data_IF_903603054740
#
_entry.id   IF_903603054740
#
_cell.length_a   1.000
_cell.length_b   1.000
_cell.length_c   1.000
_cell.angle_alpha   90.00
_cell.angle_beta   90.00
_cell.angle_gamma   90.00
#
_symmetry.space_group_name_H-M   'P 1'
#
loop_
_entity.id
_entity.type
_entity.pdbx_description
1 polymer ?
#
# COMPACT_ATOMS: atom_id res chain seq x y z
N UNK A 1 20.01 36.29 19.90
CA UNK A 1 21.78 35.75 19.34
C UNK A 1 21.21 34.69 18.61
N UNK A 2 21.60 34.79 17.35
CA UNK A 2 21.31 33.40 16.74
C UNK A 2 22.24 32.49 16.53
N UNK A 3 22.29 31.06 17.14
CA UNK A 3 23.23 30.39 17.03
C UNK A 3 22.26 29.61 15.53
N UNK A 4 23.16 30.19 14.40
CA UNK A 4 22.87 29.20 12.98
C UNK A 4 23.96 28.00 14.22
N UNK A 5 23.84 26.38 14.10
CA UNK A 5 24.41 25.43 14.34
C UNK A 5 24.78 25.56 13.01
N UNK A 6 25.53 25.75 12.36
CA UNK A 6 26.16 25.52 11.32
C UNK A 6 26.76 23.96 10.86
N UNK A 7 25.72 22.95 10.94
CA UNK A 7 25.78 21.38 10.28
C UNK A 7 27.22 21.00 9.64
N UNK A 8 28.75 21.11 10.23
CA UNK A 8 29.27 20.92 9.39
C UNK A 8 28.94 19.65 8.23
N UNK A 9 29.09 19.64 6.81
CA UNK A 9 29.11 18.51 6.31
C UNK A 9 30.60 17.80 6.31
N UNK A 10 30.39 16.47 5.97
CA UNK A 10 31.99 15.61 5.66
C UNK A 10 31.59 15.17 5.10
N UNK A 11 32.67 14.25 4.68
CA UNK A 11 32.79 13.15 3.70
C UNK A 11 34.08 12.29 3.35
N UNK A 12 34.37 11.08 3.31
CA UNK A 12 35.26 10.17 3.57
C UNK A 12 34.98 8.78 2.80
N UNK A 13 35.78 8.41 2.63
CA UNK A 13 36.27 6.91 1.86
C UNK A 13 36.61 5.78 3.18
N UNK A 14 37.13 6.87 3.84
CA UNK A 14 37.52 5.87 5.18
C UNK A 14 36.35 5.18 6.16
N UNK A 15 35.58 4.02 6.03
CA UNK A 15 34.76 3.41 6.36
C UNK A 15 35.26 3.28 7.52
N UNK A 16 36.46 2.96 7.94
CA UNK A 16 36.96 2.59 9.39
C UNK A 16 36.84 3.01 10.63
N UNK A 17 36.12 4.44 10.12
CA UNK A 17 36.16 5.73 11.15
C UNK A 17 34.39 5.49 11.82
N UNK A 18 33.72 4.86 11.34
CA UNK A 18 32.18 4.60 11.71
C UNK A 18 32.19 3.40 12.86
N UNK A 19 31.31 3.46 13.54
CA UNK A 19 31.12 2.47 14.74
C UNK A 19 30.06 2.44 14.68
N UNK A 20 29.34 1.11 15.42
CA UNK A 20 28.05 0.89 15.64
C UNK A 20 27.80 1.43 16.77
N UNK A 21 26.47 2.46 16.96
CA UNK A 21 26.20 2.88 18.15
C UNK A 21 24.94 1.43 18.51
N UNK A 22 25.32 2.13 20.10
CA UNK A 22 24.30 1.38 20.73
C UNK A 22 23.13 0.73 21.01
N UNK A 23 22.17 0.40 20.47
CA UNK A 23 20.95 0.07 19.72
C UNK A 23 20.69 -0.07 18.30
N UNK A 24 21.30 0.44 17.20
CA UNK A 24 21.11 -0.23 16.18
C UNK A 24 20.82 -1.30 16.23
N UNK A 25 20.09 -1.83 15.34
CA UNK A 25 19.08 -2.90 14.59
C UNK A 25 20.35 -3.52 13.85
N UNK A 26 20.15 -4.92 13.73
CA UNK A 26 21.05 -5.92 12.92
C UNK A 26 20.80 -5.14 10.99
N UNK A 27 21.94 -5.11 10.44
CA UNK A 27 21.44 -4.98 8.83
C UNK A 27 21.51 -5.35 8.02
N UNK A 28 19.63 -4.78 7.57
CA UNK A 28 19.08 -6.12 6.36
C UNK A 28 19.78 -5.59 5.08
N UNK A 29 20.23 -6.79 4.64
CA UNK A 29 20.63 -7.19 3.21
C UNK A 29 19.94 -6.73 2.02
N UNK A 30 18.34 -6.63 2.42
CA UNK A 30 17.51 -6.82 1.15
C UNK A 30 17.26 -5.33 1.27
N UNK A 31 17.36 -4.52 2.35
CA UNK A 31 17.25 -2.80 1.99
C UNK A 31 18.45 -2.11 1.73
N UNK A 32 19.64 -2.55 2.17
CA UNK A 32 21.12 -2.88 1.11
C UNK A 32 21.02 -3.09 0.11
N UNK A 33 20.62 -3.27 -0.62
CA UNK A 33 20.74 -4.05 -2.05
C UNK A 33 19.90 -3.19 -2.43
N UNK A 34 18.42 -2.52 -1.86
CA UNK A 34 17.25 -1.84 -2.81
C UNK A 34 18.25 -0.31 -2.46
N UNK A 35 19.10 0.15 -1.57
CA UNK A 35 19.57 1.46 -1.55
C UNK A 35 20.89 1.24 -2.52
N UNK A 36 21.29 0.22 -2.43
CA UNK A 36 22.54 0.25 -3.63
C UNK A 36 22.03 0.93 -5.30
N UNK A 37 20.65 0.10 -5.16
CA UNK A 37 20.30 0.21 -6.58
C UNK A 37 19.75 2.22 -6.59
N UNK A 38 19.21 2.44 -5.72
CA UNK A 38 18.47 3.67 -5.60
C UNK A 38 19.38 4.58 -5.94
N UNK A 39 20.73 4.46 -5.48
CA UNK A 39 22.02 5.23 -5.42
C UNK A 39 23.05 5.09 -6.35
N UNK A 40 23.06 3.75 -7.32
CA UNK A 40 23.44 3.90 -8.77
C UNK A 40 22.43 4.34 -9.67
N UNK A 41 20.81 4.66 -9.25
CA UNK A 41 20.22 5.65 -10.75
C UNK A 41 20.10 6.89 -10.57
N UNK A 42 20.06 7.39 -9.05
CA UNK A 42 20.48 8.88 -8.63
C UNK A 42 20.67 8.84 -7.38
N UNK A 43 21.98 9.54 -7.07
CA UNK A 43 22.76 9.61 -5.38
C UNK A 43 22.39 10.70 -5.44
N UNK A 44 21.68 10.83 -4.66
CA UNK A 44 21.23 12.06 -3.71
C UNK A 44 22.10 12.67 -2.85
N UNK A 45 23.20 12.32 -2.41
CA UNK A 45 24.14 12.27 -1.65
C UNK A 45 23.69 12.44 -0.15
N UNK A 46 22.53 11.80 0.42
CA UNK A 46 22.39 11.99 2.06
C UNK A 46 22.91 11.67 2.97
N UNK A 47 23.42 12.15 3.97
CA UNK A 47 24.05 12.31 4.80
C UNK A 47 23.70 11.44 5.78
N UNK A 48 24.76 10.79 6.49
CA UNK A 48 24.39 10.01 7.67
C UNK A 48 24.66 11.01 8.52
N UNK A 49 24.36 10.43 9.76
CA UNK A 49 24.49 11.10 10.98
C UNK A 49 24.91 9.93 12.74
N UNK A 50 26.06 10.81 12.42
CA UNK A 50 27.30 10.41 13.76
C UNK A 50 27.31 11.63 14.57
N UNK A 51 27.12 10.63 16.27
CA UNK A 51 27.60 11.14 17.10
C UNK A 51 29.61 11.93 16.73
N UNK A 52 29.97 12.59 17.85
CA UNK A 52 31.16 12.23 18.52
C UNK A 52 32.04 11.61 18.02
N UNK A 53 31.77 10.69 18.73
CA UNK A 53 32.47 9.36 18.81
C UNK A 53 32.28 8.41 17.58
N UNK A 54 31.81 8.97 16.70
CA UNK A 54 31.89 8.40 15.26
C UNK A 54 30.91 7.75 15.25
N UNK A 55 29.88 7.38 16.15
CA UNK A 55 29.23 6.01 16.00
C UNK A 55 27.66 6.18 15.34
N UNK A 56 27.09 5.54 14.25
CA UNK A 56 26.04 6.12 13.26
C UNK A 56 24.75 5.40 14.38
N UNK A 57 24.50 6.91 14.69
CA UNK A 57 22.98 7.22 14.95
C UNK A 57 21.73 6.79 13.87
N UNK A 58 21.96 7.84 12.65
CA UNK A 58 21.00 6.99 11.43
C UNK A 58 21.52 6.65 10.34
N UNK A 59 21.52 6.25 9.56
CA UNK A 59 22.10 5.65 8.29
C UNK A 59 22.62 4.37 8.15
N UNK A 60 22.94 3.89 8.82
CA UNK A 60 23.85 2.02 8.76
C UNK A 60 23.59 1.68 7.18
N UNK A 61 21.85 0.94 7.27
CA UNK A 61 22.24 1.07 5.28
C UNK A 61 22.43 2.18 4.48
N UNK A 62 22.75 2.71 4.53
CA UNK A 62 23.27 3.62 3.58
C UNK A 62 25.17 3.79 3.78
N UNK A 63 25.54 3.89 4.91
CA UNK A 63 26.67 3.57 4.98
C UNK A 63 27.10 1.80 4.29
N UNK A 64 26.78 0.80 4.97
CA UNK A 64 26.67 -0.19 4.30
C UNK A 64 26.33 -0.15 2.61
N UNK A 65 25.63 -0.04 2.30
CA UNK A 65 25.27 0.39 0.66
C UNK A 65 26.42 1.19 -0.33
N UNK A 66 27.17 2.26 0.49
CA UNK A 66 28.28 2.83 0.06
C UNK A 66 29.22 2.12 0.06
N UNK A 67 29.80 1.86 1.17
CA UNK A 67 31.01 0.94 1.02
C UNK A 67 30.91 -0.29 0.50
N UNK A 68 30.04 -0.96 -0.06
CA UNK A 68 29.71 -1.79 -1.10
C UNK A 68 29.64 -1.77 -2.39
N UNK A 69 29.40 -0.32 -2.86
CA UNK A 69 29.69 0.40 -3.83
C UNK A 69 31.14 1.38 -4.01
N UNK A 70 31.74 1.49 -2.92
CA UNK A 70 33.41 2.04 -3.24
C UNK A 70 33.26 3.35 -3.03
N UNK A 71 31.93 4.09 -2.62
CA UNK A 71 31.20 5.48 -2.22
C UNK A 71 31.64 6.10 -1.38
N UNK A 72 32.24 7.43 -1.59
CA UNK A 72 32.45 8.04 -0.47
C UNK A 72 31.09 8.46 0.57
N UNK A 73 31.17 8.47 1.81
CA UNK A 73 30.02 8.46 2.79
C UNK A 73 29.80 9.83 2.84
N UNK A 74 29.18 10.32 3.07
CA UNK A 74 28.83 12.00 3.46
C UNK A 74 28.00 12.02 5.07
N UNK A 75 28.56 12.65 5.83
CA UNK A 75 28.42 13.05 7.06
C UNK A 75 27.81 13.90 7.64
N UNK A 76 26.98 13.92 8.98
CA UNK A 76 27.30 15.38 9.89
C UNK A 76 27.28 14.54 10.95
N UNK A 77 28.19 15.43 12.16
CA UNK A 77 28.00 15.27 13.38
C UNK A 77 27.05 15.92 14.38
N UNK A 78 26.09 15.23 15.02
CA UNK A 78 25.43 15.73 15.72
C UNK A 78 25.42 15.42 17.29
N UNK A 79 25.02 16.30 17.68
CA UNK A 79 25.11 16.01 19.60
C UNK A 79 24.35 15.13 19.92
N UNK A 80 24.36 13.83 20.31
CA UNK A 80 23.70 12.38 20.70
C UNK A 80 24.46 11.62 21.24
N UNK A 81 24.54 12.27 22.69
CA UNK A 81 25.08 11.18 23.87
C UNK A 81 24.19 10.45 24.32
N UNK A 82 22.82 9.95 24.11
CA UNK A 82 21.32 9.25 24.87
C UNK A 82 21.27 7.93 23.63
N UNK A 83 21.56 6.79 24.13
CA UNK A 83 20.95 5.55 23.06
C UNK A 83 20.16 5.38 22.28
N UNK A 84 19.05 6.50 23.62
CA UNK A 84 17.50 6.28 22.59
C UNK A 84 17.54 6.84 21.27
N UNK A 85 18.47 8.14 21.07
CA UNK A 85 17.95 9.09 19.79
C UNK A 85 18.36 8.17 18.60
N UNK A 86 18.78 6.76 18.99
CA UNK A 86 18.76 5.49 17.48
C UNK A 86 17.58 5.69 17.18
N UNK A 87 16.54 5.32 18.45
CA UNK A 87 15.05 4.75 18.31
C UNK A 87 14.21 6.19 17.93
N UNK A 88 14.63 7.23 18.11
CA UNK A 88 13.88 8.79 18.11
C UNK A 88 13.68 8.83 16.88
N UNK A 89 14.96 8.67 15.91
CA UNK A 89 15.16 9.24 14.89
C UNK A 89 14.31 8.25 14.14
N UNK A 90 14.79 6.61 14.08
CA UNK A 90 13.94 5.79 13.40
C UNK A 90 12.27 5.69 13.82
N UNK A 91 11.57 6.13 14.60
CA UNK A 91 10.55 6.14 15.31
C UNK A 91 9.69 7.58 14.34
N UNK A 92 10.74 8.58 14.28
CA UNK A 92 9.81 9.75 13.35
C UNK A 92 9.99 9.62 11.87
N UNK A 93 10.90 8.61 11.15
CA UNK A 93 10.55 8.27 9.81
C UNK A 93 9.13 7.30 9.51
N UNK A 94 7.58 7.84 9.15
CA UNK A 94 7.07 7.42 8.83
C UNK A 94 7.26 6.85 6.83
N UNK A 95 7.30 5.69 6.91
CA UNK A 95 7.34 5.45 5.36
C UNK A 95 5.96 5.88 4.24
N UNK A 96 6.31 6.37 3.45
CA UNK A 96 5.36 7.12 2.94
C UNK A 96 4.37 5.81 2.29
N UNK A 97 2.89 6.27 2.54
CA UNK A 97 1.89 5.35 1.99
C UNK A 97 1.74 5.35 0.70
N UNK A 98 0.86 4.17 -0.08
CA UNK A 98 0.63 4.89 -1.38
C UNK A 98 -0.81 5.87 -1.46
N UNK A 99 -1.35 6.60 -0.63
CA UNK A 99 -1.40 8.03 -1.06
C UNK A 99 -0.84 9.18 -0.77
N UNK A 100 0.20 9.03 0.07
CA UNK A 100 1.57 10.12 -0.45
C UNK A 100 2.46 9.75 -1.88
N UNK A 101 2.35 8.62 -2.44
CA UNK A 101 2.91 8.41 -3.79
C UNK A 101 1.68 9.21 -4.69
N UNK A 102 0.03 8.84 -4.83
CA UNK A 102 -0.71 9.27 -5.06
C UNK A 102 -0.57 10.54 -5.20
N UNK A 103 -0.53 11.52 -3.97
CA UNK A 103 -0.18 12.99 -4.06
C UNK A 103 1.12 13.59 -5.01
N UNK A 104 2.29 12.94 -4.56
CA UNK A 104 3.15 13.47 -5.41
C UNK A 104 2.85 13.41 -7.11
N UNK A 105 2.47 11.95 -7.31
CA UNK A 105 2.26 12.14 -8.71
C UNK A 105 1.42 12.87 -9.29
N UNK A 106 0.00 13.38 -8.55
CA UNK A 106 -0.72 14.09 -8.98
C UNK A 106 -0.15 15.38 -8.92
N UNK A 107 0.48 16.21 -8.24
CA UNK A 107 1.22 17.32 -8.00
C UNK A 107 2.04 17.53 -9.40
N UNK A 108 2.42 16.34 -10.11
CA UNK A 108 3.02 15.84 -11.21
C UNK A 108 2.23 15.95 -12.55
N UNK A 109 1.10 16.48 -12.58
CA UNK A 109 0.06 16.37 -13.47
C UNK A 109 0.39 14.76 -13.96
N UNK A 110 0.29 13.84 -13.43
CA UNK A 110 -0.11 12.84 -14.07
C UNK A 110 -1.18 11.94 -13.96
N UNK A 111 -2.13 12.50 -15.20
CA UNK A 111 -3.32 12.02 -15.45
C UNK A 111 -3.80 10.76 -15.05
N UNK A 112 -3.52 9.36 -15.24
CA UNK A 112 -3.94 8.40 -14.54
C UNK A 112 -3.82 8.43 -13.35
N UNK A 113 -3.00 8.83 -12.48
CA UNK A 113 -2.98 9.37 -11.10
C UNK A 113 -4.23 10.19 -10.19
N UNK A 114 -4.35 11.19 -11.62
CA UNK A 114 -5.68 12.49 -10.66
C UNK A 114 -6.79 11.19 -11.27
N UNK A 115 -7.34 10.48 -12.31
CA UNK A 115 -7.83 10.03 -12.48
C UNK A 115 -8.77 8.67 -11.16
N UNK A 116 -7.28 8.38 -11.27
CA UNK A 116 -7.43 7.38 -9.52
C UNK A 116 -7.90 7.93 -8.34
N UNK A 117 -7.60 9.04 -8.10
CA UNK A 117 -7.76 10.23 -7.21
C UNK A 117 -9.37 10.46 -7.15
N UNK A 118 -10.11 11.02 -8.41
CA UNK A 118 -11.06 11.15 -8.81
C UNK A 118 -12.11 10.28 -8.76
N UNK A 119 -11.57 8.76 -8.61
CA UNK A 119 -12.52 7.44 -8.69
C UNK A 119 -12.73 7.24 -7.03
N UNK A 120 -11.21 7.18 -6.59
CA UNK A 120 -11.35 7.03 -4.79
C UNK A 120 -12.34 7.85 -4.24
N UNK A 121 -12.31 9.42 -4.47
CA UNK A 121 -13.09 9.59 -4.10
C UNK A 121 -14.37 9.56 -4.15
N UNK A 122 -14.65 9.45 -5.50
CA UNK A 122 -16.34 9.49 -6.33
C UNK A 122 -17.08 8.25 -5.61
N UNK A 123 -15.79 7.20 -5.12
CA UNK A 123 -16.77 5.56 -4.90
C UNK A 123 -15.98 5.29 -3.46
N UNK A 124 -15.59 6.68 -2.39
CA UNK A 124 -15.06 6.23 -1.29
C UNK A 124 -14.09 4.96 -0.98
N UNK A 125 -13.30 4.76 -2.02
CA UNK A 125 -12.80 3.53 -1.87
C UNK A 125 -10.87 3.72 -1.61
N UNK A 126 -10.19 3.36 -1.12
CA UNK A 126 -8.78 3.66 -0.95
C UNK A 126 -8.11 3.49 -1.90
N UNK A 127 -6.54 3.77 -2.14
CA UNK A 127 -5.94 4.27 -3.74
C UNK A 127 -5.49 2.61 -3.39
N UNK A 128 -5.39 1.44 -3.15
CA UNK A 128 -5.06 0.43 -3.34
C UNK A 128 -6.55 -0.24 -3.94
N UNK A 129 -7.73 -0.44 -3.39
CA UNK A 129 -9.01 -0.62 -4.10
C UNK A 129 -9.12 -0.08 -5.11
N UNK A 130 -8.95 0.88 -5.64
CA UNK A 130 -9.31 1.95 -6.36
C UNK A 130 -8.26 1.58 -7.90
N UNK A 131 -6.87 1.19 -7.40
CA UNK A 131 -5.64 0.67 -8.21
C UNK A 131 -6.41 -0.86 -9.09
N UNK A 132 -6.89 -1.94 -8.28
CA UNK A 132 -7.48 -3.24 -8.59
C UNK A 132 -8.62 -2.94 -9.31
N UNK A 133 -9.30 -2.24 -9.05
CA UNK A 133 -10.70 -1.72 -10.00
C UNK A 133 -10.38 -1.02 -11.17
N UNK A 134 -8.99 -0.19 -11.70
CA UNK A 134 -8.65 0.39 -12.48
C UNK A 134 -8.07 -0.38 -13.92
N UNK A 135 -7.05 -1.47 -12.82
CA UNK A 135 -6.35 -1.82 -13.30
C UNK A 135 -7.15 -3.87 -14.23
N UNK A 136 -8.67 -3.83 -13.55
CA UNK A 136 -9.20 -4.86 -13.33
C UNK A 136 -8.57 -6.02 -12.70
N UNK A 137 -8.07 -6.15 -11.85
CA UNK A 137 -7.15 -7.05 -11.42
C UNK A 137 -8.17 -7.67 -10.27
N UNK A 138 -8.10 -9.29 -10.09
CA UNK A 138 -8.34 -9.80 -8.94
C UNK A 138 -7.64 -9.56 -7.54
N UNK A 139 -6.66 -9.00 -7.44
CA UNK A 139 -5.64 -8.57 -6.24
C UNK A 139 -4.85 -7.61 -6.63
N UNK A 140 -4.41 -7.02 -5.43
CA UNK A 140 -3.07 -5.89 -5.91
C UNK A 140 -1.57 -6.50 -5.43
N UNK A 141 -0.92 -6.96 -6.78
CA UNK A 141 0.28 -7.64 -7.53
C UNK A 141 1.60 -6.70 -6.53
N UNK A 142 2.44 -6.71 -6.25
CA UNK A 142 3.93 -6.41 -6.23
C UNK A 142 4.23 -5.52 -6.99
N UNK A 143 3.71 -5.85 -8.70
CA UNK A 143 4.59 -5.09 -9.34
C UNK A 143 3.88 -4.04 -9.82
N UNK A 144 2.69 -4.00 -9.85
CA UNK A 144 1.68 -2.73 -9.84
C UNK A 144 2.11 -1.73 -8.55
N UNK A 145 2.19 -2.38 -7.60
CA UNK A 145 2.41 -1.76 -6.40
C UNK A 145 3.66 -0.55 -6.81
N UNK A 146 4.63 -1.58 -7.27
CA UNK A 146 5.99 -0.58 -8.10
C UNK A 146 6.21 -0.03 -8.76
N UNK A 147 4.96 -0.40 -9.20
CA UNK A 147 5.27 1.24 -11.05
C UNK A 147 4.26 1.87 -10.70
N UNK A 148 3.15 1.74 -9.36
CA UNK A 148 2.79 3.05 -8.67
C UNK A 148 3.32 3.80 -8.25
N UNK A 149 4.22 3.59 -7.52
CA UNK A 149 5.42 4.21 -6.25
C UNK A 149 6.33 4.69 -7.91
N UNK A 150 6.93 4.26 -8.31
CA UNK A 150 7.88 4.83 -9.32
C UNK A 150 7.30 6.13 -10.11
N UNK A 151 5.30 6.13 -10.42
CA UNK A 151 5.25 6.90 -11.16
C UNK A 151 4.69 5.93 -12.87
N UNK A 152 5.07 4.86 -12.86
CA UNK A 152 5.00 4.13 -14.24
C UNK A 152 3.22 3.23 -14.38
N UNK A 153 2.37 3.92 -13.43
CA UNK A 153 1.06 3.47 -13.38
C UNK A 153 0.34 4.18 -14.52
N UNK A 154 -0.08 2.98 -15.26
CA UNK A 154 -1.12 3.64 -16.66
C UNK A 154 -2.18 2.77 -16.48
N UNK A 155 -3.59 3.16 -16.94
CA UNK A 155 -4.80 2.73 -16.29
C UNK A 155 -5.55 2.01 -18.69
N UNK A 156 -5.26 0.44 -18.05
CA UNK A 156 -5.62 -0.25 -19.38
C UNK A 156 -6.82 0.18 -19.85
N UNK A 157 -7.09 -0.20 -21.16
CA UNK A 157 -8.18 -0.02 -21.63
C UNK A 157 -9.65 -0.76 -21.07
N UNK A 158 -10.70 -0.28 -20.47
CA UNK A 158 -11.43 -0.28 -20.37
C UNK A 158 -11.98 -0.31 -18.19
N UNK A 159 -10.44 0.06 -18.10
CA UNK A 159 -10.45 0.41 -16.90
C UNK A 159 -10.94 1.19 -15.88
N UNK A 160 -11.11 2.33 -16.74
CA UNK A 160 -12.36 3.62 -16.34
C UNK A 160 -13.57 3.10 -15.88
N UNK A 161 -14.45 2.35 -17.08
CA UNK A 161 -15.24 1.82 -17.22
C UNK A 161 -15.53 0.26 -15.76
N UNK A 162 -14.80 -0.22 -15.86
CA UNK A 162 -14.81 -0.96 -14.60
C UNK A 162 -14.91 -0.58 -13.39
N UNK A 163 -14.08 0.40 -13.42
CA UNK A 163 -13.87 1.29 -11.91
C UNK A 163 -15.50 2.02 -11.69
N UNK A 164 -15.75 2.19 -12.73
CA UNK A 164 -17.54 2.70 -12.43
C UNK A 164 -18.30 2.04 -12.06
N UNK A 165 -18.20 1.17 -13.04
CA UNK A 165 -19.65 -0.42 -12.78
C UNK A 165 -19.34 -0.69 -11.37
N UNK A 166 -18.51 -0.98 -10.74
CA UNK A 166 -18.00 -2.13 -9.42
C UNK A 166 -18.00 -0.97 -8.82
N UNK A 167 -17.53 0.30 -8.83
CA UNK A 167 -17.42 1.45 -8.10
C UNK A 167 -18.64 2.03 -7.44
N UNK A 168 -20.10 2.15 -8.18
CA UNK A 168 -21.25 2.28 -8.29
C UNK A 168 -21.92 1.35 -7.99
N UNK A 169 -21.59 -0.16 -8.13
CA UNK A 169 -22.31 -1.51 -7.68
C UNK A 169 -22.04 -1.29 -5.95
N UNK A 170 -20.69 -1.39 -5.19
CA UNK A 170 -20.01 -0.89 -4.25
C UNK A 170 -20.86 -0.13 -3.42
N UNK A 171 -21.37 1.48 -3.97
CA UNK A 171 -22.05 2.79 -2.56
C UNK A 171 -23.51 1.72 -2.99
N UNK A 172 -24.08 1.20 -4.18
CA UNK A 172 -25.43 0.93 -3.69
C UNK A 172 -25.53 -0.34 -2.40
N UNK A 173 -24.24 -0.98 -2.53
CA UNK A 173 -24.48 -1.88 -1.42
C UNK A 173 -24.63 -1.56 -0.01
N UNK A 174 -23.25 -0.53 -0.12
CA UNK A 174 -22.45 0.29 0.95
C UNK A 174 -23.81 0.09 2.56
N UNK A 175 -25.09 0.35 2.02
CA UNK A 175 -25.81 0.65 3.21
C UNK A 175 -26.74 -1.02 3.52
N UNK A 176 -25.72 -2.02 3.01
CA UNK A 176 -26.44 -3.18 3.70
C UNK A 176 -25.16 -3.43 4.11
N UNK A 177 -23.75 -3.13 3.94
CA UNK A 177 -22.62 -3.53 4.68
C UNK A 177 -22.14 -3.02 6.02
N UNK A 178 -22.43 -1.41 6.09
CA UNK A 178 -22.23 -0.92 7.59
C UNK A 178 -23.49 -0.60 8.03
N UNK A 179 -24.52 -1.41 7.63
CA UNK A 179 -26.01 -0.82 8.70
C UNK A 179 -26.61 0.28 8.22
N UNK A 180 -27.49 1.14 8.83
CA UNK A 180 -28.30 2.20 8.36
C UNK A 180 -27.29 3.43 8.56
N UNK A 181 -26.65 3.69 9.47
CA UNK A 181 -26.23 5.09 9.83
C UNK A 181 -24.58 5.60 10.13
N UNK A 182 -24.58 5.02 9.56
CA UNK A 182 -22.72 5.22 9.07
C UNK A 182 -22.15 5.39 7.48
N UNK A 183 -22.56 6.69 7.17
CA UNK A 183 -22.29 7.48 5.60
C UNK A 183 -20.91 7.69 5.81
N UNK A 184 -20.24 7.41 6.76
CA UNK A 184 -18.54 8.51 6.74
C UNK A 184 -17.46 7.39 6.78
N UNK A 185 -17.85 6.20 7.17
CA UNK A 185 -16.87 4.59 7.51
C UNK A 185 -17.15 3.73 5.98
N UNK A 186 -15.63 4.26 5.43
CA UNK A 186 -15.18 3.34 4.29
C UNK A 186 -15.69 1.24 4.37
N UNK A 187 -16.07 1.01 3.55
CA UNK A 187 -16.14 -0.21 3.76
C UNK A 187 -14.73 -0.92 3.72
N UNK A 188 -14.92 -2.07 4.52
CA UNK A 188 -14.15 -2.61 5.13
C UNK A 188 -13.03 -3.53 4.05
N UNK A 189 -11.54 -3.33 3.91
CA UNK A 189 -10.73 -3.26 2.55
C UNK A 189 -11.19 -5.28 2.27
N UNK A 190 -11.03 -6.03 3.19
CA UNK A 190 -11.45 -7.25 3.07
C UNK A 190 -12.99 -7.73 2.42
N UNK A 191 -13.84 -6.94 2.49
CA UNK A 191 -15.10 -6.47 2.01
C UNK A 191 -15.23 -6.84 0.76
N UNK A 192 -14.57 -5.45 0.32
CA UNK A 192 -14.41 -4.56 -1.35
C UNK A 192 -13.66 -5.38 -1.47
N UNK A 193 -12.86 -6.26 -1.32
CA UNK A 193 -11.98 -7.47 -2.36
C UNK A 193 -12.98 -9.09 -2.58
N UNK A 194 -13.70 -9.28 -1.60
CA UNK A 194 -14.67 -10.56 -1.40
C UNK A 194 -15.55 -9.84 -2.66
N UNK A 195 -16.59 -8.35 -2.44
CA UNK A 195 -16.82 -7.83 -3.98
C UNK A 195 -16.49 -8.52 -5.09
N UNK A 196 -15.53 -7.80 -5.09
CA UNK A 196 -14.46 -8.08 -6.65
C UNK A 196 -14.45 -9.44 -7.05
N UNK A 197 -14.39 -10.54 -6.12
CA UNK A 197 -14.40 -11.92 -6.26
C UNK A 197 -15.71 -12.08 -6.70
N UNK A 198 -16.47 -11.86 -5.99
CA UNK A 198 -17.94 -12.38 -6.93
C UNK A 198 -18.24 -11.67 -7.84
N UNK A 199 -17.51 -10.22 -8.52
CA UNK A 199 -18.13 -9.56 -9.91
C UNK A 199 -17.55 -10.30 -10.85
N UNK A 200 -16.20 -10.91 -10.65
CA UNK A 200 -15.78 -11.90 -11.86
C UNK A 200 -16.47 -13.10 -11.76
N UNK A 201 -16.93 -13.04 -10.85
CA UNK A 201 -17.55 -15.07 -11.61
C UNK A 201 -18.40 -14.73 -12.43
N UNK A 202 -18.68 -15.89 -13.30
CA UNK A 202 -19.21 -15.84 -14.87
C UNK A 202 -20.89 -15.81 -14.23
N UNK A 203 -21.48 -16.55 -13.25
CA UNK A 203 -22.71 -16.62 -13.08
C UNK A 203 -23.44 -15.71 -12.02
N UNK A 204 -22.46 -14.67 -11.68
CA UNK A 204 -22.57 -13.83 -10.40
C UNK A 204 -23.15 -12.42 -10.88
N UNK A 205 -24.94 -12.36 -10.53
CA UNK A 205 -25.73 -10.99 -10.92
C UNK A 205 -25.99 -10.05 -9.82
N UNK A 206 -25.70 -9.07 -10.34
CA UNK A 206 -25.67 -8.11 -9.21
C UNK A 206 -26.84 -7.96 -8.50
N UNK A 207 -28.19 -7.50 -9.79
CA UNK A 207 -29.47 -7.32 -8.94
C UNK A 207 -29.86 -8.10 -8.33
N UNK A 208 -29.64 -9.24 -8.54
CA UNK A 208 -29.98 -10.59 -7.41
C UNK A 208 -29.28 -10.40 -5.87
N UNK A 209 -28.20 -9.96 -5.87
CA UNK A 209 -27.41 -10.03 -5.14
C UNK A 209 -27.60 -8.69 -4.02
N UNK A 210 -28.22 -7.76 -4.45
CA UNK A 210 -28.32 -6.66 -4.00
C UNK A 210 -29.85 -6.92 -3.23
N UNK A 211 -30.78 -7.68 -4.01
CA UNK A 211 -32.10 -8.18 -3.50
C UNK A 211 -31.91 -8.99 -2.33
N UNK A 212 -31.00 -9.74 -2.44
CA UNK A 212 -30.81 -10.75 -1.01
C UNK A 212 -30.16 -9.44 -0.01
N UNK A 213 -29.55 -8.96 -0.47
CA UNK A 213 -28.78 -7.71 0.88
C UNK A 213 -29.48 -7.52 1.58
N UNK A 214 -30.95 -7.12 0.93
CA UNK A 214 -31.83 -5.99 1.57
C UNK A 214 -32.61 -7.04 3.01
N UNK A 215 -32.78 -8.28 2.68
CA UNK A 215 -32.62 -9.22 3.77
C UNK A 215 -32.27 -9.80 4.70
N UNK A 216 -30.78 -9.73 4.37
CA UNK A 216 -29.47 -10.47 5.92
C UNK A 216 -28.74 -9.80 5.67
N UNK A 217 -28.32 -8.49 5.87
CA UNK A 217 -27.43 -7.23 5.48
C UNK A 217 -26.59 -7.64 7.16
N UNK A 218 -27.86 -8.01 7.99
CA UNK A 218 -26.89 -8.89 9.39
C UNK A 218 -25.70 -9.31 9.31
N UNK A 219 -25.81 -10.36 8.09
CA UNK A 219 -24.71 -11.46 8.25
C UNK A 219 -23.53 -10.82 8.20
N UNK A 220 -23.26 -9.23 7.04
CA UNK A 220 -21.79 -8.88 6.87
C UNK A 220 -21.17 -8.47 8.16
N UNK A 221 -21.84 -8.48 9.76
CA UNK A 221 -21.09 -8.10 10.70
C UNK A 221 -20.06 -9.11 11.21
N UNK A 222 -20.09 -10.25 10.80
CA UNK A 222 -19.33 -11.62 10.92
C UNK A 222 -18.09 -11.68 10.48
N UNK A 223 -17.91 -10.85 9.65
CA UNK A 223 -16.80 -11.47 8.65
C UNK A 223 -15.71 -10.06 9.21
N UNK A 224 -14.42 -11.27 8.88
CA UNK A 224 -12.91 -10.39 9.46
C UNK A 224 -11.83 -10.37 8.37
N UNK A 225 -11.73 -11.44 7.28
CA UNK A 225 -11.44 -12.03 6.23
C UNK A 225 -11.86 -11.68 4.86
N UNK A 226 -11.04 -11.55 3.91
CA UNK A 226 -11.45 -11.68 2.47
C UNK A 226 -12.05 -12.97 2.34
N UNK A 227 -11.91 -14.05 2.49
CA UNK A 227 -12.13 -15.43 2.49
C UNK A 227 -13.65 -15.61 3.38
N UNK A 228 -13.90 -14.93 4.51
CA UNK A 228 -14.74 -14.62 5.73
C UNK A 228 -16.17 -14.00 4.44
N UNK A 229 -15.51 -12.61 4.09
CA UNK A 229 -16.67 -12.20 2.91
C UNK A 229 -17.18 -12.81 1.69
N UNK A 230 -16.15 -13.37 1.09
CA UNK A 230 -16.53 -14.29 -0.13
C UNK A 230 -17.73 -15.08 0.37
N UNK A 231 -17.66 -16.09 1.01
CA UNK A 231 -18.26 -16.93 1.94
C UNK A 231 -19.76 -16.27 2.72
N UNK A 232 -19.62 -15.66 3.18
CA UNK A 232 -20.98 -14.56 3.61
C UNK A 232 -21.84 -13.91 2.24
N UNK A 233 -21.11 -13.70 1.12
CA UNK A 233 -21.54 -13.31 -0.14
C UNK A 233 -22.20 -14.86 -0.63
N UNK A 234 -21.47 -15.45 -0.88
CA UNK A 234 -22.17 -16.51 -1.55
C UNK A 234 -23.45 -17.44 -1.02
N UNK A 235 -23.26 -17.24 0.41
CA UNK A 235 -24.41 -17.58 1.36
C UNK A 235 -25.76 -16.90 1.08
N UNK A 236 -25.31 -15.28 1.21
CA UNK A 236 -26.91 -14.68 0.79
C UNK A 236 -27.15 -14.77 -0.88
N UNK A 237 -26.38 -14.85 -1.69
CA UNK A 237 -26.74 -14.66 -2.96
C UNK A 237 -27.43 -15.95 -3.51
N UNK A 238 -26.92 -17.33 -2.36
CA UNK A 238 -27.52 -18.64 -3.06
C UNK A 238 -28.71 -18.57 -2.05
N UNK A 239 -29.12 -17.94 -1.05
CA UNK A 239 -29.91 -17.99 -0.48
C UNK A 239 -31.59 -18.32 -1.28
N UNK A 240 -32.56 -18.83 -1.06
CA UNK A 240 -33.82 -19.17 -1.82
C UNK A 240 -33.28 -19.85 -3.00
N UNK A 241 -32.54 -20.15 -3.43
CA UNK A 241 -31.71 -20.82 -4.55
C UNK A 241 -32.30 -22.42 -4.26
N UNK A 242 -32.87 -23.22 -5.83
CA UNK A 242 -32.48 -24.66 -5.77
C UNK A 242 -31.16 -24.76 -6.10
N UNK A 243 -30.47 -26.33 -5.71
CA UNK A 243 -29.21 -26.62 -5.60
C UNK A 243 -28.82 -26.55 -6.82
N UNK A 244 -29.21 -26.68 -8.17
CA UNK A 244 -28.96 -26.27 -9.63
C UNK A 244 -28.20 -24.94 -9.96
N UNK A 245 -28.75 -23.86 -9.18
CA UNK A 245 -28.91 -22.55 -9.43
C UNK A 245 -28.02 -21.76 -8.74
N UNK A 246 -27.75 -22.56 -7.53
CA UNK A 246 -26.09 -21.98 -6.71
C UNK A 246 -25.11 -21.95 -7.29
N UNK A 247 -24.34 -20.45 -6.91
CA UNK A 247 -23.00 -20.53 -7.43
C UNK A 247 -22.11 -20.73 -6.43
N UNK A 248 -20.84 -21.37 -6.79
CA UNK A 248 -19.89 -21.59 -5.96
C UNK A 248 -18.77 -20.50 -5.55
N UNK A 249 -18.78 -19.30 -5.22
CA UNK A 249 -18.05 -17.84 -4.89
C UNK A 249 -16.54 -19.09 -4.26
N UNK A 250 -16.68 -19.74 -3.34
CA UNK A 250 -15.62 -19.64 -2.08
C UNK A 250 -14.76 -20.86 -3.42
N UNK A 251 -15.14 -21.96 -4.02
CA UNK A 251 -14.67 -22.63 -4.73
C UNK A 251 -13.69 -22.08 -6.14
N UNK A 252 -14.63 -20.85 -6.54
CA UNK A 252 -13.86 -19.67 -7.37
C UNK A 252 -12.80 -19.10 -6.88
N UNK A 253 -12.73 -18.58 -5.60
CA UNK A 253 -11.87 -17.64 -4.87
C UNK A 253 -10.59 -18.62 -4.83
N UNK A 254 -10.44 -19.95 -4.60
CA UNK A 254 -9.31 -20.99 -4.28
C UNK A 254 -8.79 -21.37 -5.56
N UNK A 255 -9.49 -20.97 -6.57
CA UNK A 255 -9.23 -21.90 -7.90
C UNK A 255 -7.83 -21.14 -8.69
N UNK A 256 -7.17 -21.39 -9.28
CA UNK A 256 -6.20 -21.25 -10.03
C UNK A 256 -6.74 -20.17 -11.11
N UNK A 257 -8.23 -20.44 -11.36
CA UNK A 257 -8.50 -19.21 -12.30
C UNK A 257 -8.96 -17.84 -12.12
N UNK A 258 -9.03 -17.90 -10.65
CA UNK A 258 -9.26 -16.52 -10.02
C UNK A 258 -8.15 -16.28 -10.01
N UNK A 259 -7.16 -16.87 -9.61
CA UNK A 259 -5.32 -16.23 -8.98
C UNK A 259 -4.60 -15.82 -10.31
N UNK A 260 -4.73 -16.43 -11.71
CA UNK A 260 -4.50 -15.74 -12.70
C UNK A 260 -4.95 -14.76 -13.55
N UNK A 261 -5.99 -13.88 -13.02
CA UNK A 261 -6.86 -13.17 -13.57
C UNK A 261 -6.85 -11.72 -12.72
#
# INVERSE_FOLDING_TARGET
>A
MNNAIKNKYFETTDYTKFKKARGNRPVDETHVKQLKKLIAEKDLYDPIRVNKNMEVIDGQHTLQARKELDLKVPFIIIDSDDPLDVARLNTGRKNWSMENFLDQHCARNKRDYQICRNKMNQYGLNVSECIVLLQKLASLWNRITTDFKKGDFIIPAGGIENCDRVGSQLMQLRKYFLGMDDTKRRLKRSMVYAYIVADKHPQFDFTRFKKACATKSSWFLSGTSTGDYVSIIERIYNSGLTQKSKIKLVDFFESKEYQEK
#
